data_IF_612818056315
#
_entry.id   IF_612818056315
#
_cell.length_a   1.000
_cell.length_b   1.000
_cell.length_c   1.000
_cell.angle_alpha   90.00
_cell.angle_beta   90.00
_cell.angle_gamma   90.00
#
_symmetry.space_group_name_H-M   'P 1'
#
loop_
_entity.id
_entity.type
_entity.pdbx_description
1 polymer ?
#
# COMPACT_ATOMS: atom_id res chain seq x y z
N UNK A 1 1.32 -8.58 10.17
CA UNK A 1 1.42 -8.06 8.71
C UNK A 1 1.39 -9.53 8.20
N UNK A 2 0.86 -9.25 6.76
CA UNK A 2 0.49 -10.99 6.08
C UNK A 2 1.75 -11.12 5.00
N UNK A 3 2.30 -9.38 4.85
CA UNK A 3 3.72 -9.31 3.94
C UNK A 3 4.27 -10.93 3.91
N UNK A 4 5.36 -11.03 4.77
CA UNK A 4 6.43 -11.97 4.99
C UNK A 4 5.83 -13.89 4.37
N UNK A 5 4.50 -13.38 4.67
CA UNK A 5 3.84 -15.39 4.42
C UNK A 5 3.43 -14.96 2.56
N UNK A 6 3.25 -14.19 2.18
CA UNK A 6 2.82 -13.88 0.58
C UNK A 6 4.48 -13.73 -0.03
N UNK A 7 5.15 -13.07 0.53
CA UNK A 7 6.59 -13.70 -0.37
C UNK A 7 7.15 -15.27 -0.18
N UNK A 8 6.89 -15.87 0.53
CA UNK A 8 6.99 -16.87 0.86
C UNK A 8 5.79 -18.00 0.39
N UNK A 9 4.71 -17.64 0.00
CA UNK A 9 3.99 -18.34 -1.23
C UNK A 9 4.46 -18.05 -2.76
N UNK A 10 4.61 -16.92 -2.56
CA UNK A 10 5.61 -16.33 -4.38
C UNK A 10 6.63 -17.35 -4.77
N UNK A 11 7.56 -17.28 -3.45
CA UNK A 11 8.52 -17.85 -3.89
C UNK A 11 8.58 -20.23 -3.98
N UNK A 12 7.38 -20.33 -3.75
CA UNK A 12 7.17 -21.85 -3.67
C UNK A 12 7.23 -22.57 -4.77
N UNK A 13 7.09 -21.92 -5.86
CA UNK A 13 7.00 -22.42 -7.10
C UNK A 13 8.03 -21.42 -7.67
N UNK A 14 8.44 -21.74 -9.25
CA UNK A 14 9.28 -20.82 -10.39
C UNK A 14 7.87 -20.15 -11.05
N UNK A 15 8.29 -18.36 -11.30
CA UNK A 15 7.10 -17.93 -11.48
C UNK A 15 8.14 -17.16 -13.05
N UNK A 16 6.80 -16.84 -14.03
CA UNK A 16 6.79 -16.71 -15.13
C UNK A 16 6.14 -15.53 -15.36
N UNK A 17 6.98 -14.89 -16.39
CA UNK A 17 6.27 -13.15 -16.51
C UNK A 17 4.94 -13.15 -16.73
N UNK A 18 4.41 -14.20 -17.41
CA UNK A 18 2.56 -14.44 -17.74
C UNK A 18 2.32 -14.59 -16.96
N UNK A 19 2.54 -15.17 -15.54
CA UNK A 19 1.28 -15.26 -14.69
C UNK A 19 1.74 -13.77 -13.64
N UNK A 20 2.45 -12.78 -14.05
CA UNK A 20 2.33 -11.66 -13.65
C UNK A 20 1.02 -10.41 -13.76
N UNK A 21 0.46 -10.08 -13.84
CA UNK A 21 0.50 -9.86 -12.32
C UNK A 21 -0.30 -10.53 -11.27
N UNK A 22 0.49 -10.87 -10.26
CA UNK A 22 -0.33 -11.75 -9.32
C UNK A 22 -0.77 -11.39 -7.83
N UNK A 23 -2.00 -11.55 -7.61
CA UNK A 23 -2.75 -11.06 -6.40
C UNK A 23 -3.11 -11.85 -5.25
N UNK A 24 -2.58 -11.91 -4.30
CA UNK A 24 -3.31 -12.64 -3.14
C UNK A 24 -3.96 -11.50 -1.93
N UNK A 25 -4.87 -12.36 -1.35
CA UNK A 25 -5.68 -11.63 -0.74
C UNK A 25 -5.85 -12.46 1.07
N UNK A 26 -5.68 -11.70 1.87
CA UNK A 26 -5.78 -11.96 3.03
C UNK A 26 -6.33 -11.33 4.08
N UNK A 27 -7.62 -12.26 4.41
CA UNK A 27 -8.48 -11.58 5.73
C UNK A 27 -8.07 -12.13 7.02
N UNK A 28 -6.21 -12.08 7.48
CA UNK A 28 -5.31 -13.08 8.73
C UNK A 28 -5.79 -12.25 9.60
N UNK A 29 -5.85 -12.70 11.15
CA UNK A 29 -5.83 -12.15 11.99
C UNK A 29 -4.52 -11.38 12.45
N UNK A 30 -4.77 -9.70 12.72
CA UNK A 30 -2.91 -9.00 13.19
C UNK A 30 -3.75 -8.84 14.76
N UNK A 31 -1.73 -9.03 14.98
CA UNK A 31 -1.55 -8.45 16.16
C UNK A 31 -0.76 -6.92 16.63
N UNK A 32 -0.96 -6.02 16.97
CA UNK A 32 0.19 -5.30 17.47
C UNK A 32 -0.06 -4.71 18.98
N UNK A 33 0.94 -4.39 19.80
CA UNK A 33 1.38 -4.06 20.80
C UNK A 33 0.97 -2.77 21.09
N UNK A 34 -0.16 -2.00 20.44
CA UNK A 34 -0.08 -0.44 20.63
C UNK A 34 -0.43 -0.48 22.47
N UNK A 35 0.47 0.98 22.57
CA UNK A 35 0.25 1.54 23.81
C UNK A 35 -1.39 1.87 24.67
N UNK A 36 -1.41 0.99 26.15
CA UNK A 36 -2.69 0.91 26.32
C UNK A 36 -3.37 2.49 26.18
N UNK A 37 -3.01 3.73 26.33
CA UNK A 37 -3.67 4.78 26.70
C UNK A 37 -3.63 5.12 25.33
N UNK A 38 -2.98 5.06 24.24
CA UNK A 38 -3.71 5.40 22.60
C UNK A 38 -5.05 4.19 21.94
N UNK A 39 -5.29 3.47 22.95
CA UNK A 39 -6.52 2.37 22.24
C UNK A 39 -7.84 3.25 22.17
N UNK A 40 -8.68 3.38 21.44
CA UNK A 40 -9.80 3.95 21.33
C UNK A 40 -10.71 3.25 20.47
N UNK A 41 -11.65 2.91 21.13
CA UNK A 41 -12.97 2.28 20.49
C UNK A 41 -12.61 0.90 19.31
N UNK A 42 -13.10 1.04 18.18
CA UNK A 42 -12.74 -0.09 17.23
C UNK A 42 -11.39 0.92 16.35
N UNK A 43 -11.08 2.17 16.37
CA UNK A 43 -10.24 2.36 15.34
C UNK A 43 -8.57 2.14 15.79
N UNK A 44 -8.53 2.19 17.21
CA UNK A 44 -7.45 1.83 17.23
C UNK A 44 -7.01 0.43 18.51
N UNK A 45 -6.53 -0.58 18.16
CA UNK A 45 -7.10 -2.00 18.93
C UNK A 45 -5.56 -2.91 18.64
N UNK A 46 -5.71 -3.51 19.87
CA UNK A 46 -4.40 -4.36 19.73
C UNK A 46 -4.57 -5.85 18.69
N UNK A 47 -5.72 -5.89 18.32
CA UNK A 47 -6.28 -7.70 17.11
C UNK A 47 -7.25 -6.79 16.63
N UNK A 48 -6.99 -7.33 15.39
CA UNK A 48 -7.80 -6.32 13.91
C UNK A 48 -7.82 -7.36 12.78
N UNK A 49 -8.45 -7.28 11.79
CA UNK A 49 -8.65 -7.59 10.46
C UNK A 49 -8.42 -6.95 9.14
N UNK A 50 -7.34 -6.73 8.78
CA UNK A 50 -7.09 -5.79 7.39
C UNK A 50 -7.71 -7.09 6.08
N UNK A 51 -8.33 -6.10 5.43
CA UNK A 51 -8.22 -6.82 3.77
C UNK A 51 -6.77 -6.51 3.26
N UNK A 52 -6.48 -7.19 3.66
CA UNK A 52 -5.06 -7.06 3.69
C UNK A 52 -4.76 -7.99 1.72
N UNK A 53 -3.78 -7.04 1.44
CA UNK A 53 -3.53 -7.34 -0.45
C UNK A 53 -1.80 -7.22 -0.89
N UNK A 54 -1.71 -8.69 -1.64
CA UNK A 54 -0.28 -8.08 -2.17
C UNK A 54 -0.19 -8.40 -3.79
N UNK A 55 0.31 -7.13 -4.41
CA UNK A 55 0.62 -7.81 -6.09
C UNK A 55 1.89 -7.78 -6.43
N UNK A 56 2.04 -8.95 -6.80
CA UNK A 56 3.24 -9.21 -7.53
C UNK A 56 3.23 -8.66 -8.85
N UNK A 57 4.00 -7.90 -9.45
CA UNK A 57 3.96 -7.42 -10.53
C UNK A 57 5.09 -7.10 -11.72
N UNK A 58 5.51 -6.88 -12.75
CA UNK A 58 6.73 -6.44 -13.53
C UNK A 58 6.54 -5.02 -13.34
N UNK A 59 7.78 -3.71 -13.48
CA UNK A 59 7.47 -2.60 -13.29
C UNK A 59 6.73 -2.05 -14.27
N UNK A 60 6.64 -2.27 -15.80
CA UNK A 60 5.82 -2.37 -17.12
C UNK A 60 3.80 -1.86 -16.41
N UNK A 61 3.96 -2.98 -15.45
CA UNK A 61 2.60 -2.65 -15.08
C UNK A 61 2.50 -2.65 -13.43
N UNK A 62 2.94 -1.78 -13.08
CA UNK A 62 2.89 -0.94 -12.11
C UNK A 62 1.51 0.35 -11.75
N UNK A 63 1.47 0.94 -12.82
CA UNK A 63 0.66 2.02 -13.24
C UNK A 63 -0.49 1.78 -13.30
N UNK A 64 -0.96 0.35 -14.03
CA UNK A 64 -2.08 -0.33 -14.34
C UNK A 64 -3.01 -0.93 -12.44
N UNK A 65 -1.75 -1.17 -12.12
CA UNK A 65 -2.53 -2.19 -10.61
C UNK A 65 -2.74 -1.02 -9.87
N UNK A 66 -1.49 -0.09 -8.96
CA UNK A 66 -2.26 1.47 -8.79
C UNK A 66 -3.58 1.65 -9.35
N UNK A 67 -3.76 2.22 -10.19
CA UNK A 67 -4.92 2.54 -10.69
C UNK A 67 -6.42 1.93 -10.70
N UNK A 68 -6.28 1.04 -10.76
CA UNK A 68 -6.92 -0.13 -10.58
C UNK A 68 -7.11 -0.67 -8.77
N UNK A 69 -6.51 -0.11 -8.23
CA UNK A 69 -6.42 -0.53 -6.69
C UNK A 69 -7.74 0.95 -6.06
N UNK A 70 -6.93 2.53 -7.05
CA UNK A 70 -7.66 3.54 -6.64
C UNK A 70 -9.07 3.38 -7.48
N UNK A 71 -9.57 2.93 -8.54
CA UNK A 71 -10.87 2.44 -9.05
C UNK A 71 -11.62 1.82 -7.42
N UNK A 72 -11.17 0.83 -7.22
CA UNK A 72 -11.71 -0.17 -6.44
C UNK A 72 -12.06 0.87 -4.92
N UNK A 73 -11.04 1.76 -4.81
CA UNK A 73 -11.18 2.48 -3.68
C UNK A 73 -12.29 3.47 -3.73
N UNK A 74 -12.42 4.09 -5.07
CA UNK A 74 -13.44 4.83 -5.36
C UNK A 74 -15.08 4.47 -5.04
N UNK A 75 -14.55 3.05 -5.62
CA UNK A 75 -16.36 2.27 -5.54
C UNK A 75 -16.56 1.74 -4.31
N UNK A 76 -15.55 1.50 -3.41
CA UNK A 76 -15.83 1.18 -2.19
C UNK A 76 -16.20 2.60 -1.11
N UNK A 77 -15.72 3.72 -0.95
CA UNK A 77 -15.88 4.55 -0.70
C UNK A 77 -17.07 5.75 -0.98
N UNK A 78 -17.23 6.46 -2.07
CA UNK A 78 -17.82 6.97 -2.76
C UNK A 78 -19.18 6.39 -2.92
N UNK A 79 -19.38 5.52 -3.86
CA UNK A 79 -20.40 4.67 -4.45
C UNK A 79 -21.14 3.77 -3.15
N UNK A 80 -20.36 2.91 -2.58
CA UNK A 80 -21.09 2.19 -1.65
C UNK A 80 -21.31 2.74 -0.44
N UNK A 81 -20.30 3.33 0.24
CA UNK A 81 -20.27 3.69 1.39
C UNK A 81 -20.62 5.54 1.28
N UNK A 82 -20.38 6.48 0.58
CA UNK A 82 -20.60 7.81 0.43
C UNK A 82 -19.69 8.27 0.78
N UNK A 83 -18.40 8.26 1.15
CA UNK A 83 -17.71 8.72 1.70
C UNK A 83 -16.73 9.36 0.80
N UNK A 84 -16.42 10.46 1.03
CA UNK A 84 -15.01 11.76 0.11
C UNK A 84 -14.03 11.24 1.61
N UNK A 85 -12.47 11.14 0.18
CA UNK A 85 -11.05 10.14 0.45
C UNK A 85 -10.37 11.28 -0.25
N UNK A 86 -9.52 12.00 0.91
CA UNK A 86 -8.23 12.58 0.16
C UNK A 86 -7.11 11.80 0.29
N UNK A 87 -6.38 11.69 -1.27
CA UNK A 87 -4.95 10.77 -1.40
C UNK A 87 -3.86 11.70 -0.84
N UNK A 88 -3.05 11.07 0.28
CA UNK A 88 -1.70 12.18 0.34
C UNK A 88 -0.32 11.26 -0.05
N UNK A 89 0.87 11.30 -1.15
CA UNK A 89 1.72 11.15 -1.21
C UNK A 89 2.56 10.88 -0.07
N UNK A 90 2.83 9.89 0.34
CA UNK A 90 4.00 10.17 1.59
C UNK A 90 5.39 9.40 0.87
N UNK A 91 6.53 10.06 0.87
CA UNK A 91 7.52 9.72 0.79
C UNK A 91 9.00 9.45 1.44
N UNK A 92 9.72 9.08 0.92
CA UNK A 92 10.69 8.57 1.49
C UNK A 92 11.28 9.09 3.14
N UNK A 93 11.66 8.54 4.54
CA UNK A 93 11.69 8.90 5.41
C UNK A 93 13.06 8.72 5.77
N UNK A 94 13.49 9.54 6.71
CA UNK A 94 15.38 9.90 7.23
C UNK A 94 15.59 8.28 7.44
N UNK A 95 14.95 7.50 8.02
CA UNK A 95 15.55 5.86 7.94
C UNK A 95 14.65 5.32 7.18
N UNK A 96 15.27 5.29 6.12
CA UNK A 96 14.87 4.02 5.14
C UNK A 96 15.82 2.89 4.19
N UNK A 97 15.28 2.32 4.19
CA UNK A 97 16.19 1.07 3.39
C UNK A 97 16.36 0.91 1.79
N UNK A 98 17.20 0.64 1.36
CA UNK A 98 17.96 0.19 0.16
C UNK A 98 18.22 1.62 -0.73
N UNK A 99 18.28 1.27 -1.60
CA UNK A 99 19.18 2.34 -2.53
C UNK A 99 18.43 3.72 -2.96
N UNK A 100 18.78 4.90 -3.06
CA UNK A 100 18.27 5.97 -3.11
C UNK A 100 17.70 6.03 -4.72
N UNK A 101 18.12 5.46 -5.85
CA UNK A 101 17.51 5.35 -7.24
C UNK A 101 16.26 5.18 -7.13
N UNK A 102 16.33 3.24 -6.47
CA UNK A 102 15.13 2.75 -6.46
C UNK A 102 13.88 3.53 -5.82
N UNK A 103 14.28 4.35 -4.89
CA UNK A 103 13.27 5.27 -4.23
C UNK A 103 12.72 6.14 -4.92
N UNK A 104 13.90 6.94 -5.52
CA UNK A 104 13.24 8.04 -6.30
C UNK A 104 12.32 7.84 -7.56
N UNK A 105 12.80 6.60 -8.30
CA UNK A 105 11.60 5.66 -9.17
C UNK A 105 10.38 5.46 -8.82
N UNK A 106 10.07 4.92 -7.59
CA UNK A 106 9.03 4.52 -6.92
C UNK A 106 8.43 5.12 -6.40
N UNK A 107 9.03 6.75 -6.24
CA UNK A 107 7.82 8.12 -5.88
C UNK A 107 7.74 8.83 -7.16
N UNK A 108 8.72 9.05 -8.08
CA UNK A 108 8.22 9.01 -9.63
C UNK A 108 6.88 8.06 -9.89
N UNK A 109 6.50 7.01 -9.51
CA UNK A 109 5.86 5.98 -10.62
C UNK A 109 4.45 6.55 -9.66
N UNK A 110 4.84 6.45 -8.08
CA UNK A 110 3.27 7.01 -7.54
C UNK A 110 2.59 8.11 -7.92
N UNK A 111 3.55 9.29 -7.75
CA UNK A 111 3.45 10.81 -8.70
C UNK A 111 2.75 10.43 -9.69
N UNK A 112 3.19 10.08 -10.17
CA UNK A 112 2.68 9.51 -12.02
C UNK A 112 1.38 9.37 -12.20
N UNK A 113 1.12 8.34 -11.47
CA UNK A 113 -0.27 7.71 -11.12
C UNK A 113 -1.31 8.58 -10.69
N UNK A 114 -0.67 9.42 -9.51
CA UNK A 114 -1.34 10.11 -8.95
C UNK A 114 -2.23 11.35 -9.83
N UNK A 115 -0.84 12.21 -10.92
CA UNK A 115 -1.34 12.50 -11.25
C UNK A 115 -2.55 12.92 -12.38
N UNK A 116 -1.98 11.68 -13.27
CA UNK A 116 -2.96 10.98 -14.21
C UNK A 116 -4.30 10.69 -13.79
N UNK A 117 -4.58 10.58 -12.19
CA UNK A 117 -6.17 10.14 -11.88
C UNK A 117 -6.86 11.29 -11.96
N UNK A 118 -6.12 12.26 -12.10
CA UNK A 118 -7.05 13.94 -12.11
C UNK A 118 -7.86 14.04 -10.78
N UNK A 119 -7.49 13.12 -9.94
CA UNK A 119 -8.05 13.71 -8.17
C UNK A 119 -6.83 14.60 -7.62
N UNK A 120 -6.99 15.13 -6.46
CA UNK A 120 -6.44 16.04 -5.82
C UNK A 120 -5.97 15.23 -4.74
N UNK A 121 -4.63 15.08 -4.38
CA UNK A 121 -3.46 14.87 -3.50
C UNK A 121 -2.36 15.78 -3.51
N UNK A 122 -2.01 15.52 -1.60
CA UNK A 122 -1.11 16.37 -1.20
C UNK A 122 0.20 15.49 -0.98
N UNK A 123 1.32 16.39 -0.97
CA UNK A 123 2.38 15.97 -0.61
C UNK A 123 2.51 15.17 0.99
N UNK A 124 2.98 14.58 1.95
CA UNK A 124 3.37 13.99 3.09
C UNK A 124 4.84 13.82 3.44
N UNK A 125 5.34 14.64 3.49
CA UNK A 125 7.20 14.38 3.08
C UNK A 125 7.27 13.72 4.48
N UNK A 126 8.24 12.64 4.15
CA UNK A 126 9.13 11.49 5.05
C UNK A 126 8.42 10.63 5.92
N UNK A 127 6.91 10.52 6.05
CA UNK A 127 5.86 9.60 6.56
C UNK A 127 5.98 8.52 5.53
N UNK A 128 6.97 8.00 4.91
CA UNK A 128 6.65 7.00 3.95
C UNK A 128 6.77 5.61 4.86
N UNK A 129 6.62 4.50 4.69
CA UNK A 129 7.32 3.19 5.30
C UNK A 129 8.66 3.48 5.25
N UNK A 130 9.42 2.60 5.72
CA UNK A 130 10.89 2.74 5.79
C UNK A 130 11.02 1.67 4.59
N UNK A 131 10.37 1.14 4.34
CA UNK A 131 10.48 -0.02 2.85
C UNK A 131 10.02 0.71 1.50
N UNK A 132 9.30 1.59 1.52
CA UNK A 132 9.15 1.99 0.24
C UNK A 132 8.15 3.46 0.43
N UNK A 133 7.08 4.58 -0.82
CA UNK A 133 6.76 4.90 -0.78
C UNK A 133 5.24 4.53 -0.71
N UNK A 134 4.03 5.46 -0.29
CA UNK A 134 2.82 5.32 0.23
C UNK A 134 1.83 6.32 -0.54
N UNK A 135 0.89 5.71 -0.79
CA UNK A 135 -0.60 6.55 -1.29
C UNK A 135 -1.51 6.36 -0.02
N UNK A 136 -1.39 7.64 1.12
CA UNK A 136 -1.86 7.36 2.72
C UNK A 136 -3.60 7.81 1.71
N UNK A 137 -5.10 7.15 1.97
CA UNK A 137 -6.24 7.39 2.13
C UNK A 137 -6.48 7.59 3.34
N UNK A 138 -7.33 9.28 3.50
CA UNK A 138 -7.64 9.46 4.61
C UNK A 138 -9.19 9.85 4.18
N UNK A 139 -10.53 9.10 5.11
CA UNK A 139 -11.90 9.25 5.10
C UNK A 139 -11.86 10.46 6.53
N UNK A 140 -13.04 11.17 6.10
CA UNK A 140 -13.66 12.38 6.99
C UNK A 140 -14.64 11.73 7.97
N UNK A 141 -14.73 11.95 9.26
CA UNK A 141 -16.11 11.36 10.20
C UNK A 141 -16.92 12.40 10.43
N UNK A 142 -17.95 11.73 10.73
CA UNK A 142 -19.24 13.31 10.78
C UNK A 142 -18.67 14.16 12.29
N UNK A 143 -17.81 14.07 13.16
CA UNK A 143 -17.25 14.90 13.66
C UNK A 143 -16.03 15.73 13.18
N UNK A 144 -15.86 15.67 11.42
CA UNK A 144 -14.96 16.34 10.56
C UNK A 144 -13.33 15.99 11.10
N UNK A 145 -13.06 14.64 11.73
CA UNK A 145 -11.62 13.99 12.20
C UNK A 145 -11.42 13.25 11.00
N UNK A 146 -10.08 13.65 10.14
CA UNK A 146 -9.64 12.38 9.13
C UNK A 146 -9.27 11.20 9.82
N UNK A 147 -9.58 9.99 9.06
CA UNK A 147 -9.04 8.89 10.07
C UNK A 147 -8.26 8.31 8.49
N UNK A 148 -6.87 7.93 8.60
CA UNK A 148 -6.62 7.01 7.14
C UNK A 148 -7.05 5.40 7.34
N UNK A 149 -7.60 5.24 6.36
CA UNK A 149 -8.17 4.03 6.46
C UNK A 149 -7.91 2.65 5.33
N UNK A 150 -6.86 3.50 4.15
CA UNK A 150 -6.52 2.77 3.14
C UNK A 150 -5.25 3.27 2.87
N UNK A 151 -4.24 2.21 2.49
CA UNK A 151 -3.17 2.52 1.83
C UNK A 151 -2.64 1.42 0.98
N UNK A 152 -1.86 2.54 -0.31
CA UNK A 152 -1.24 1.71 -1.56
C UNK A 152 0.22 2.12 -1.28
N UNK A 153 1.31 0.87 -1.06
CA UNK A 153 2.48 0.90 -0.87
C UNK A 153 3.29 0.05 -1.90
N UNK A 154 4.41 1.16 -2.76
CA UNK A 154 5.01 0.61 -3.18
C UNK A 154 6.48 -0.27 -3.03
N UNK A 155 6.57 -1.12 -2.38
CA UNK A 155 7.66 -2.23 -2.30
C UNK A 155 8.79 -2.54 -2.68
N UNK A 156 9.99 -2.00 -3.05
CA UNK A 156 11.01 -3.16 -4.02
C UNK A 156 11.70 -3.87 -2.63
N UNK A 157 11.48 -3.68 -1.58
CA UNK A 157 12.72 -4.36 -0.77
C UNK A 157 12.41 -5.70 -0.07
N UNK A 158 11.37 -5.98 -0.34
CA UNK A 158 11.07 -7.48 0.46
C UNK A 158 11.12 -8.22 -0.81
N UNK A 159 11.01 -7.84 -2.24
CA UNK A 159 11.34 -8.93 -2.82
C UNK A 159 12.52 -8.95 -3.00
N UNK A 160 13.53 -8.26 -2.99
CA UNK A 160 15.16 -8.17 -2.92
C UNK A 160 15.13 -9.23 -1.65
N UNK A 161 15.34 -9.35 -0.12
CA UNK A 161 15.01 -9.84 1.11
C UNK A 161 14.72 -10.92 0.76
N UNK A 162 13.79 -11.75 0.16
CA UNK A 162 13.11 -13.00 -0.51
C UNK A 162 13.85 -13.35 -1.18
N UNK A 163 14.56 -12.80 -2.47
CA UNK A 163 15.35 -13.25 -3.49
C UNK A 163 14.24 -14.07 -4.26
N UNK A 164 12.96 -13.14 -4.48
CA UNK A 164 12.37 -13.38 -5.25
C UNK A 164 12.70 -12.91 -6.66
N UNK A 165 12.31 -13.92 -7.51
CA UNK A 165 12.23 -14.11 -9.03
C UNK A 165 11.08 -14.23 -10.14
N UNK A 166 11.34 -14.10 -11.44
CA UNK A 166 10.07 -14.91 -12.29
C UNK A 166 11.51 -14.46 -13.04
N UNK A 167 10.99 -16.02 -14.09
CA UNK A 167 11.58 -16.24 -15.83
C UNK A 167 10.84 -15.71 -16.57
N UNK A 168 12.15 -15.22 -17.53
CA UNK A 168 11.12 -14.50 -19.07
C UNK A 168 10.76 -15.23 -19.60
#
# INVERSE_FOLDING_TARGET
MNCPGHCIMYSHMPRTYNELPMRYADFGVLHRNEMSGALTGLTRVRRFQQDDAHIFCRKDQIGDEIRGCLDFLSYCYETVFGFTFKLNLATRPEGFLGEISTWNEAEADLKEVLDESGRKWALNEGDGAFYGPKIDITIQDALRRYHQCATIQLDFQLPQRFDLSYFE
#
